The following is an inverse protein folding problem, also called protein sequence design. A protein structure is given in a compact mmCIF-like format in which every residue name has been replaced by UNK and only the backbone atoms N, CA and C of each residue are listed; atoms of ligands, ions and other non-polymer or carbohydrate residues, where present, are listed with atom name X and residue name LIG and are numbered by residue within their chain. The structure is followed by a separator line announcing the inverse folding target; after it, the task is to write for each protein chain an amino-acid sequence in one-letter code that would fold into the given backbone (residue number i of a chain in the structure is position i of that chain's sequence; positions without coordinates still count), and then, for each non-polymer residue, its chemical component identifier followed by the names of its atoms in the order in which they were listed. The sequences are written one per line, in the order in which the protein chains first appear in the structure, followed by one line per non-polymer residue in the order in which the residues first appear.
data_IF_874761532597
#
_entry.id   IF_874761532597
#
_cell.length_a   1.000
_cell.length_b   1.000
_cell.length_c   1.000
_cell.angle_alpha   90.00
_cell.angle_beta   90.00
_cell.angle_gamma   90.00
#
_symmetry.space_group_name_H-M   'P 1'
#
loop_
_entity.id
_entity.type
_entity.pdbx_description
1 polymer ?
#
# COMPACT_ATOMS: atom_id res chain seq x y z
N UNK A 1 7.58 48.00 22.49
CA UNK A 1 6.33 47.00 22.63
C UNK A 1 5.65 47.37 21.25
N UNK A 2 5.79 46.13 20.09
CA UNK A 2 4.81 45.76 18.95
C UNK A 2 4.86 44.48 18.95
N UNK A 3 3.33 44.04 19.20
CA UNK A 3 2.97 42.84 18.33
C UNK A 3 2.55 42.82 17.20
N UNK A 4 3.01 42.25 15.98
CA UNK A 4 1.88 42.02 14.49
C UNK A 4 3.30 41.12 14.19
N UNK A 5 2.66 40.11 13.22
CA UNK A 5 1.66 39.59 13.06
C UNK A 5 1.78 37.88 13.13
N UNK A 6 1.23 37.14 13.53
CA UNK A 6 1.11 35.61 13.21
C UNK A 6 0.71 35.71 11.58
N UNK A 7 0.94 35.46 10.80
CA UNK A 7 0.51 35.14 9.45
C UNK A 7 0.63 33.88 9.31
N UNK A 8 -1.01 33.71 9.31
CA UNK A 8 -1.55 32.29 8.89
C UNK A 8 -1.15 32.54 8.08
N UNK A 9 -0.50 31.86 6.93
CA UNK A 9 -0.61 31.23 5.86
C UNK A 9 -0.71 30.13 5.60
N UNK A 10 -1.96 29.93 4.91
CA UNK A 10 -3.16 28.69 4.54
C UNK A 10 -2.16 27.87 4.33
N UNK A 11 -2.08 26.70 5.61
CA UNK A 11 -2.13 25.19 5.62
C UNK A 11 -2.62 24.46 3.87
N UNK A 12 -2.06 24.64 3.04
CA UNK A 12 -2.06 23.60 1.89
C UNK A 12 -2.83 22.72 2.38
N UNK A 13 -4.04 22.50 1.73
CA UNK A 13 -4.95 20.95 1.98
C UNK A 13 -3.95 20.03 0.68
N UNK A 14 -2.95 19.83 0.91
CA UNK A 14 -2.40 18.35 0.61
C UNK A 14 -3.16 17.33 1.02
N UNK A 15 -3.89 16.50 0.27
CA UNK A 15 -4.94 15.77 0.67
C UNK A 15 -3.91 14.74 1.25
N UNK A 16 -4.02 14.02 2.54
CA UNK A 16 -3.06 13.51 3.04
C UNK A 16 -3.02 11.61 1.90
N UNK A 17 -1.80 11.61 2.08
CA UNK A 17 -1.53 10.45 0.65
C UNK A 17 -1.87 9.18 0.94
N UNK A 18 -2.40 8.24 2.37
CA UNK A 18 -2.63 7.78 2.89
C UNK A 18 -3.98 7.69 2.90
N UNK A 19 -4.93 8.88 3.17
CA UNK A 19 -6.11 9.03 3.23
C UNK A 19 -6.89 8.81 1.45
N UNK A 20 -6.34 9.24 0.95
CA UNK A 20 -5.96 9.16 -0.42
C UNK A 20 -6.46 7.88 -1.28
N UNK A 21 -5.26 7.04 -0.73
CA UNK A 21 -4.81 5.68 -1.36
C UNK A 21 -5.87 4.87 -0.42
N UNK A 22 -6.21 4.95 1.08
CA UNK A 22 -7.22 4.20 1.83
C UNK A 22 -8.49 4.21 0.44
N UNK A 23 -8.87 5.85 0.12
CA UNK A 23 -10.55 5.47 -0.34
C UNK A 23 -10.59 5.15 -1.97
N UNK A 24 -8.88 4.82 -2.31
CA UNK A 24 -9.01 4.01 -3.87
C UNK A 24 -9.08 2.72 -3.65
N UNK A 25 -8.77 2.19 -2.73
CA UNK A 25 -8.89 0.55 -1.95
C UNK A 25 -10.53 0.45 -1.56
N UNK A 26 -10.93 1.83 -1.10
CA UNK A 26 -12.14 1.60 -1.16
C UNK A 26 -12.91 1.36 -2.44
N UNK A 27 -12.19 2.24 -3.29
CA UNK A 27 -13.07 2.19 -4.66
C UNK A 27 -13.04 0.55 -5.56
N UNK A 28 -11.53 0.22 -4.97
CA UNK A 28 -11.37 -1.42 -5.59
C UNK A 28 -12.58 -2.52 -4.93
N UNK A 29 -13.02 -2.06 -4.03
CA UNK A 29 -13.71 -2.99 -3.23
C UNK A 29 -13.56 -3.65 -2.07
N UNK A 30 -12.10 -3.41 -1.80
CA UNK A 30 -11.44 -3.43 -0.52
C UNK A 30 -12.44 -2.51 0.62
N UNK A 31 -12.78 -3.27 1.95
CA UNK A 31 -14.09 -3.05 3.15
C UNK A 31 -13.37 -3.01 4.44
N UNK A 32 -13.91 -2.27 5.05
CA UNK A 32 -13.31 -2.77 6.67
C UNK A 32 -13.32 -3.97 7.05
N UNK A 33 -12.37 -4.70 7.63
CA UNK A 33 -12.12 -6.07 8.44
C UNK A 33 -11.56 -7.05 7.28
N UNK A 34 -11.65 -6.59 5.40
CA UNK A 34 -11.06 -7.44 5.00
C UNK A 34 -9.50 -8.05 5.19
N UNK A 35 -8.96 -8.71 4.99
CA UNK A 35 -7.79 -9.24 5.44
C UNK A 35 -6.55 -8.74 3.86
N UNK A 36 -5.86 -7.96 4.62
CA UNK A 36 -4.23 -7.66 3.33
C UNK A 36 -3.36 -8.42 3.93
N UNK A 37 -2.30 -8.25 2.96
CA UNK A 37 -0.99 -9.17 2.97
C UNK A 37 -0.17 -7.75 2.59
N UNK A 38 1.43 -7.30 3.10
CA UNK A 38 2.12 -6.27 2.91
C UNK A 38 3.39 -6.64 2.52
N UNK A 39 3.87 -6.18 1.20
CA UNK A 39 5.56 -5.64 0.99
C UNK A 39 5.96 -4.28 1.43
N UNK A 40 6.59 -4.04 2.43
CA UNK A 40 6.85 -3.05 2.47
C UNK A 40 8.65 -3.15 2.90
N UNK A 41 9.52 -1.90 2.56
CA UNK A 41 11.03 -2.29 3.00
C UNK A 41 10.82 -1.77 4.25
N UNK A 42 9.90 -0.71 4.98
CA UNK A 42 10.04 -0.22 5.58
C UNK A 42 8.80 -1.11 6.36
N UNK A 43 8.99 -0.42 8.28
CA UNK A 43 8.21 -0.79 9.53
C UNK A 43 7.17 0.67 9.79
N UNK A 44 7.55 1.16 8.95
CA UNK A 44 7.07 2.33 9.02
C UNK A 44 4.98 2.03 9.44
N UNK A 45 4.73 3.36 10.22
CA UNK A 45 3.30 3.69 10.18
C UNK A 45 2.10 2.75 9.60
N UNK A 46 1.18 1.78 9.73
CA UNK A 46 0.40 1.44 9.40
C UNK A 46 -0.70 2.63 8.36
N UNK A 47 -0.59 3.54 7.80
CA UNK A 47 -0.98 4.85 7.61
C UNK A 47 -2.70 4.18 6.89
N UNK A 48 -2.05 3.69 5.63
CA UNK A 48 -3.23 3.12 4.52
C UNK A 48 -4.16 2.33 5.47
N UNK A 49 -3.63 1.00 6.11
CA UNK A 49 -4.31 0.07 6.49
C UNK A 49 -5.58 0.47 7.79
N UNK A 50 -4.50 1.15 8.16
CA UNK A 50 -5.44 1.82 9.90
C UNK A 50 -6.56 2.36 9.33
N UNK A 51 -6.78 3.87 8.53
CA UNK A 51 -7.30 4.76 7.59
C UNK A 51 -8.68 3.40 6.90
N UNK A 52 -8.11 2.53 6.34
CA UNK A 52 -8.95 1.86 5.02
C UNK A 52 -9.92 0.58 6.63
N UNK A 53 -9.14 0.75 7.83
CA UNK A 53 -9.65 -0.48 8.57
C UNK A 53 -9.30 -1.73 8.26
N UNK A 54 -8.79 -1.87 7.33
CA UNK A 54 -8.19 -3.44 7.44
C UNK A 54 -7.34 -4.50 7.96
N UNK A 55 -7.09 -5.83 7.98
CA UNK A 55 -6.48 -6.57 9.20
C UNK A 55 -5.06 -6.97 7.97
N UNK A 56 -4.16 -6.48 9.08
CA UNK A 56 -2.98 -7.06 7.92
C UNK A 56 -2.72 -8.45 8.68
N UNK A 57 -2.55 -9.79 7.77
CA UNK A 57 -3.03 -11.24 8.25
C UNK A 57 -1.75 -11.99 7.65
N UNK A 58 -1.06 -11.26 7.11
CA UNK A 58 0.66 -11.39 6.46
C UNK A 58 1.44 -10.43 6.08
N UNK A 59 2.52 -10.78 5.90
CA UNK A 59 3.69 -9.77 5.51
C UNK A 59 4.84 -10.74 4.78
N UNK A 60 5.68 -9.80 3.60
CA UNK A 60 6.46 -10.37 3.13
C UNK A 60 7.60 -9.36 4.52
N UNK A 61 8.94 -10.27 4.79
CA UNK A 61 9.86 -9.42 5.71
C UNK A 61 10.46 -8.31 5.63
N UNK A 62 10.16 -7.36 5.93
CA UNK A 62 11.22 -6.28 5.56
C UNK A 62 12.71 -6.08 4.85
N UNK A 63 13.15 -6.42 5.47
CA UNK A 63 14.69 -7.14 5.05
C UNK A 63 14.69 -8.17 3.70
N UNK A 64 13.50 -8.40 3.42
CA UNK A 64 13.36 -9.17 2.14
C UNK A 64 12.74 -8.65 1.15
N UNK A 65 12.24 -7.71 1.00
CA UNK A 65 11.36 -7.05 0.18
C UNK A 65 11.78 -6.69 -1.22
N UNK A 66 13.25 -6.63 -1.30
CA UNK A 66 14.11 -6.71 -2.46
C UNK A 66 14.05 -7.70 -3.10
N UNK A 67 14.27 -9.28 -2.32
CA UNK A 67 14.17 -10.62 -2.99
C UNK A 67 12.90 -10.97 -4.03
N UNK A 68 11.85 -10.30 -3.52
CA UNK A 68 10.29 -10.60 -3.67
C UNK A 68 10.34 -9.90 -5.11
N UNK A 69 10.84 -8.26 -5.43
CA UNK A 69 10.88 -8.02 -6.24
C UNK A 69 11.82 -8.28 -7.33
N UNK A 70 13.10 -8.94 -6.75
CA UNK A 70 13.99 -9.05 -7.56
C UNK A 70 13.86 -10.91 -8.70
N UNK A 71 12.52 -11.16 -8.04
CA UNK A 71 12.49 -12.90 -8.30
C UNK A 71 11.86 -12.82 -9.40
N UNK A 72 11.79 -13.65 -10.60
CA UNK A 72 11.38 -14.30 -11.44
C UNK A 72 9.67 -14.11 -11.45
N UNK A 73 9.03 -13.51 -12.09
CA UNK A 73 7.26 -12.94 -12.12
C UNK A 73 6.78 -14.58 -11.98
N UNK A 74 7.06 -15.56 -12.06
CA UNK A 74 6.25 -17.16 -11.71
C UNK A 74 6.50 -17.05 -10.05
N UNK A 75 7.84 -16.70 -9.19
CA UNK A 75 7.89 -17.04 -7.97
C UNK A 75 6.73 -15.70 -7.19
N UNK A 76 6.88 -14.20 -7.88
CA UNK A 76 5.81 -13.50 -7.36
C UNK A 76 4.81 -14.08 -7.12
N UNK A 77 4.21 -14.43 -8.50
CA UNK A 77 2.95 -14.90 -8.88
C UNK A 77 2.62 -16.04 -7.98
N UNK A 78 3.75 -16.87 -7.55
CA UNK A 78 3.47 -18.04 -6.67
C UNK A 78 2.79 -17.77 -5.20
N UNK A 79 3.64 -16.73 -4.70
CA UNK A 79 3.00 -15.89 -3.36
C UNK A 79 2.13 -15.24 -3.23
N UNK A 80 1.75 -14.41 -4.10
CA UNK A 80 0.41 -13.27 -4.43
C UNK A 80 -0.75 -14.83 -4.33
N UNK A 81 -0.88 -16.07 -5.28
CA UNK A 81 -1.21 -16.70 -4.75
C UNK A 81 -1.76 -17.50 -3.97
N UNK A 82 -0.61 -17.41 -3.19
CA UNK A 82 -0.20 -18.23 -1.47
C UNK A 82 -1.48 -17.58 -0.79
N UNK A 83 -1.14 -16.02 -0.72
CA UNK A 83 -1.91 -14.85 0.10
C UNK A 83 -3.09 -15.00 -0.28
N UNK A 84 -3.76 -15.55 -1.49
CA UNK A 84 -4.91 -14.98 -2.15
C UNK A 84 -5.83 -16.26 -1.66
N UNK A 85 -5.14 -17.81 -1.47
CA UNK A 85 -5.72 -18.92 -0.90
C UNK A 85 -5.53 -18.72 0.28
N UNK A 86 -5.61 -17.80 1.35
CA UNK A 86 -5.20 -17.51 2.55
C UNK A 86 -6.33 -16.82 3.21
N UNK A 87 -7.46 -16.43 1.87
CA UNK A 87 -8.47 -15.38 2.10
C UNK A 87 -7.73 -13.96 1.93
N UNK A 88 -6.77 -13.42 2.12
CA UNK A 88 -6.19 -12.18 1.67
C UNK A 88 -7.00 -11.42 0.15
N UNK A 89 -7.35 -10.54 0.84
CA UNK A 89 -8.12 -9.53 -0.39
C UNK A 89 -7.51 -8.89 -1.05
N UNK A 90 -6.28 -8.38 -0.76
CA UNK A 90 -5.38 -7.28 -1.26
C UNK A 90 -3.97 -7.92 -0.78
N UNK A 91 -2.61 -7.29 -1.16
CA UNK A 91 -1.71 -7.23 -1.13
C UNK A 91 -1.08 -5.78 -1.05
N UNK A 92 -0.90 -5.24 -0.57
CA UNK A 92 -0.59 -3.53 -0.65
C UNK A 92 1.31 -3.55 -0.22
N UNK A 93 1.60 -2.65 -1.10
CA UNK A 93 3.35 -2.55 -1.37
C UNK A 93 3.53 -1.21 -1.48
N UNK A 94 4.61 -1.13 -1.27
CA UNK A 94 5.51 -0.15 -0.94
C UNK A 94 7.10 -0.25 -1.58
N UNK A 95 7.63 0.07 -2.06
CA UNK A 95 9.37 -0.15 -2.65
C UNK A 95 10.53 1.10 -2.69
N UNK A 96 11.47 0.85 -2.68
CA UNK A 96 12.92 1.58 -2.86
C UNK A 96 12.68 2.01 -3.78
N UNK A 97 12.63 3.17 -4.78
CA UNK A 97 13.08 3.72 -6.10
C UNK A 97 14.18 3.35 -6.40
N UNK A 98 14.43 2.78 -8.17
CA UNK A 98 13.57 2.92 -9.17
C UNK A 98 12.21 1.71 -8.87
N UNK A 99 11.32 2.28 -9.76
CA UNK A 99 9.80 1.15 -9.82
C UNK A 99 10.52 -0.06 -10.47
N UNK A 100 9.88 -1.45 -9.50
CA UNK A 100 10.74 -2.71 -10.38
C UNK A 100 10.04 -3.25 -11.40
N UNK A 101 10.70 -3.97 -12.35
CA UNK A 101 10.47 -3.92 -13.68
C UNK A 101 9.48 -4.86 -13.85
N UNK A 102 8.51 -5.75 -12.48
CA UNK A 102 7.99 -6.97 -12.47
C UNK A 102 6.87 -6.39 -11.92
N UNK A 103 6.02 -4.93 -12.45
CA UNK A 103 4.87 -4.57 -11.97
C UNK A 103 3.14 -5.02 -12.31
N UNK A 104 3.76 -5.88 -13.11
CA UNK A 104 2.44 -6.33 -14.12
C UNK A 104 1.43 -6.57 -13.12
N UNK A 105 0.01 -6.59 -13.22
CA UNK A 105 -0.96 -6.79 -12.27
C UNK A 105 -1.09 -5.77 -10.78
N UNK A 106 -0.55 -4.88 -10.82
CA UNK A 106 -0.27 -3.55 -10.12
C UNK A 106 -0.69 -2.97 -9.77
N UNK A 107 -1.65 -2.06 -9.41
CA UNK A 107 -2.53 -1.34 -9.31
C UNK A 107 -1.66 0.42 -8.55
N UNK A 108 -1.36 1.18 -9.38
CA UNK A 108 -1.04 2.61 -8.11
C UNK A 108 -2.20 3.19 -7.73
N UNK A 109 -2.34 3.38 -6.18
CA UNK A 109 -2.91 4.15 -5.51
C UNK A 109 -2.96 5.41 -5.26
N UNK A 110 -3.52 6.22 -6.91
CA UNK A 110 -3.39 7.63 -6.76
C UNK A 110 -1.96 8.25 -6.92
N UNK A 111 -1.93 9.34 -6.18
CA UNK A 111 -0.49 10.03 -6.39
C UNK A 111 0.68 9.41 -5.04
N UNK A 112 0.25 8.73 -4.50
CA UNK A 112 0.75 8.29 -3.23
C UNK A 112 2.01 7.10 -3.48
N UNK A 113 2.83 6.85 -2.40
CA UNK A 113 3.81 5.73 -2.47
C UNK A 113 3.35 4.41 -2.75
N UNK A 114 1.82 3.91 -2.72
CA UNK A 114 1.17 2.80 -2.55
C UNK A 114 1.14 2.03 -3.60
N UNK A 115 1.20 0.94 -3.56
CA UNK A 115 0.64 -0.34 -4.64
C UNK A 115 -0.23 -1.27 -4.32
N UNK A 116 -1.25 -1.60 -5.18
CA UNK A 116 -2.22 -3.05 -4.87
C UNK A 116 -2.07 -3.82 -5.96
N UNK A 117 -2.11 -5.21 -5.66
CA UNK A 117 -2.12 -6.02 -6.24
C UNK A 117 -3.61 -6.88 -5.66
N UNK A 118 -4.90 -6.94 -6.56
CA UNK A 118 -5.93 -7.71 -6.21
C UNK A 118 -5.91 -9.15 -7.15
N UNK A 119 -6.40 -10.42 -6.01
CA UNK A 119 -6.80 -11.98 -6.88
C UNK A 119 -7.53 -11.71 -7.73
N UNK A 120 -7.09 -12.33 -8.97
CA UNK A 120 -8.45 -12.44 -10.09
C UNK A 120 -9.38 -12.82 -9.90
N UNK A 121 -11.08 -12.20 -10.03
CA UNK A 121 -11.95 -12.78 -9.71
C UNK A 121 -12.16 -14.48 -10.18
N UNK A 122 -11.36 -15.21 -9.55
CA UNK A 122 -11.71 -16.61 -9.88
C UNK A 122 -13.43 -16.91 -10.01
#
# INVERSE_FOLDING_TARGET
MSRAACDTSKSDEHPNADAQAATQLANLGIRPGDKVARISPTVVDLGIERIARVQIAAEVDNSRTSDFWAAPPSTQNSLLDLFASRGIKAVIATFQTPVPANMNGWIHLGSSQYWVWLPEKR
#
